data_IF_028586929212
#
_entry.id   IF_028586929212
#
_cell.length_a   1.000
_cell.length_b   1.000
_cell.length_c   1.000
_cell.angle_alpha   90.00
_cell.angle_beta   90.00
_cell.angle_gamma   90.00
#
_symmetry.space_group_name_H-M   'P 1'
#
loop_
_entity.id
_entity.type
_entity.pdbx_description
1 polymer ?
#
# COMPACT_ATOMS: atom_id res chain seq x y z
N UNK A 1 15.54 -20.33 -8.55
CA UNK A 1 15.10 -19.17 -8.21
C UNK A 1 13.97 -18.44 -9.43
N UNK A 2 13.12 -18.10 -9.48
CA UNK A 2 12.32 -17.25 -10.81
C UNK A 2 13.21 -16.22 -11.24
N UNK A 3 13.23 -16.09 -12.35
CA UNK A 3 14.14 -14.56 -12.77
C UNK A 3 13.33 -13.65 -12.34
N UNK A 4 13.74 -11.99 -11.78
CA UNK A 4 13.43 -11.47 -10.79
C UNK A 4 12.60 -10.52 -11.41
N UNK A 5 12.52 -10.45 -12.85
CA UNK A 5 11.52 -9.85 -13.83
C UNK A 5 10.11 -10.55 -13.89
N UNK A 6 9.99 -11.75 -13.65
CA UNK A 6 8.63 -12.53 -13.20
C UNK A 6 7.73 -12.21 -11.85
N UNK A 7 8.82 -11.86 -10.95
CA UNK A 7 8.59 -11.02 -9.59
C UNK A 7 7.63 -10.24 -9.87
N UNK A 8 8.41 -9.08 -10.50
CA UNK A 8 8.14 -7.72 -10.75
C UNK A 8 6.61 -7.79 -11.32
N UNK A 9 6.53 -8.20 -12.16
CA UNK A 9 5.39 -8.48 -13.28
C UNK A 9 4.11 -9.30 -12.03
N UNK A 10 4.52 -10.36 -11.96
CA UNK A 10 3.20 -11.01 -10.68
C UNK A 10 2.60 -10.16 -9.52
N UNK A 11 3.53 -9.37 -8.97
CA UNK A 11 3.73 -8.70 -7.50
C UNK A 11 3.69 -7.05 -7.85
N UNK A 12 4.17 -6.64 -9.13
CA UNK A 12 4.02 -4.85 -8.99
C UNK A 12 2.82 -4.67 -9.08
N UNK A 13 1.70 -4.76 -9.54
CA UNK A 13 0.59 -4.28 -9.82
C UNK A 13 0.07 -4.69 -8.30
N UNK A 14 0.35 -5.24 -7.19
CA UNK A 14 -0.27 -5.34 -5.69
C UNK A 14 0.79 -4.66 -5.04
N UNK A 15 1.92 -4.74 -4.89
CA UNK A 15 3.04 -3.86 -4.30
C UNK A 15 2.62 -2.04 -4.47
N UNK A 16 2.11 -1.71 -5.59
CA UNK A 16 1.57 -0.53 -5.92
C UNK A 16 0.28 -0.16 -5.35
N UNK A 17 -0.52 -1.03 -5.58
CA UNK A 17 -1.65 -0.52 -4.99
C UNK A 17 -1.59 -0.87 -3.03
N UNK A 18 -0.79 -1.43 -2.71
CA UNK A 18 -0.46 -1.00 -1.51
C UNK A 18 0.56 0.35 -0.86
N UNK A 19 1.32 0.79 -1.62
CA UNK A 19 1.82 2.24 -2.07
C UNK A 19 1.26 2.95 -1.97
N UNK A 20 0.16 2.92 -2.46
CA UNK A 20 -1.01 4.28 -3.08
C UNK A 20 -1.93 3.89 -1.66
N UNK A 21 -2.22 2.96 -1.29
CA UNK A 21 -3.01 2.84 -0.07
C UNK A 21 -2.40 3.87 1.16
N UNK A 22 -0.96 3.66 1.01
CA UNK A 22 -0.65 3.73 2.60
C UNK A 22 -0.06 5.41 2.44
N UNK A 23 0.69 5.47 1.10
CA UNK A 23 1.21 7.07 0.77
C UNK A 23 0.34 7.83 0.41
N UNK A 24 -0.52 7.52 -0.60
CA UNK A 24 -0.96 8.30 -1.56
C UNK A 24 -0.60 8.41 -3.03
N UNK A 25 -1.53 8.50 -3.70
CA UNK A 25 -0.94 8.47 -5.19
C UNK A 25 0.34 9.06 -4.98
N UNK A 26 0.75 10.28 -4.53
CA UNK A 26 2.02 11.23 -5.23
C UNK A 26 3.49 10.78 -4.46
N UNK A 27 3.44 10.47 -3.76
CA UNK A 27 4.65 9.23 -3.24
C UNK A 27 4.51 7.65 -3.78
N UNK A 28 3.72 7.19 -4.54
CA UNK A 28 3.47 6.03 -4.42
C UNK A 28 4.01 5.38 -5.38
N UNK A 29 4.43 6.12 -6.62
CA UNK A 29 5.04 5.16 -8.05
C UNK A 29 6.69 5.14 -7.79
N UNK A 30 7.34 5.85 -6.55
CA UNK A 30 8.71 5.79 -6.45
C UNK A 30 8.91 5.17 -5.16
N UNK A 31 7.91 4.94 -4.22
CA UNK A 31 8.05 3.97 -3.01
C UNK A 31 7.89 2.65 -3.45
N UNK A 32 6.93 2.50 -5.02
CA UNK A 32 7.29 1.14 -5.67
C UNK A 32 8.34 0.98 -6.23
N UNK A 33 8.78 1.92 -6.70
CA UNK A 33 10.25 1.82 -7.68
C UNK A 33 11.65 1.28 -6.74
N UNK A 34 12.00 1.51 -5.48
CA UNK A 34 12.73 2.02 -4.20
C UNK A 34 12.41 0.58 -3.58
N UNK A 35 11.07 -0.08 -3.97
CA UNK A 35 10.46 -1.24 -3.25
C UNK A 35 11.14 -2.67 -4.09
N UNK A 36 11.38 -2.46 -5.10
CA UNK A 36 11.56 -3.61 -6.07
C UNK A 36 13.59 -2.95 -6.65
N UNK A 37 13.88 -1.88 -5.99
CA UNK A 37 15.69 -1.73 -6.16
C UNK A 37 16.06 -2.65 -4.92
N UNK A 38 15.32 -2.22 -3.67
CA UNK A 38 15.72 -2.72 -2.71
C UNK A 38 15.37 -4.49 -2.99
N UNK A 39 14.61 -5.09 -3.54
CA UNK A 39 13.96 -6.50 -3.63
C UNK A 39 15.09 -6.87 -4.53
N UNK A 40 15.37 -6.42 -5.58
CA UNK A 40 16.29 -7.06 -6.69
C UNK A 40 17.60 -7.13 -5.72
N UNK A 41 18.01 -6.57 -5.07
CA UNK A 41 19.64 -6.35 -4.26
C UNK A 41 19.30 -7.88 -3.07
N UNK A 42 18.10 -7.81 -2.78
CA UNK A 42 18.33 -8.98 -1.41
C UNK A 42 17.99 -10.58 -2.14
N UNK A 43 17.24 -10.19 -3.21
CA UNK A 43 16.49 -11.10 -3.96
C UNK A 43 17.35 -12.47 -3.76
N UNK A 44 18.77 -12.84 -4.06
CA UNK A 44 19.56 -13.92 -4.21
C UNK A 44 19.66 -14.32 -2.90
N UNK A 45 19.14 -13.65 -1.75
CA UNK A 45 19.59 -14.30 -0.05
C UNK A 45 18.13 -14.69 0.13
N UNK A 46 17.05 -14.91 -0.65
CA UNK A 46 15.90 -15.04 -0.37
C UNK A 46 15.36 -16.54 -0.07
N UNK A 47 14.78 -16.85 0.58
CA UNK A 47 14.67 -19.06 0.55
C UNK A 47 13.86 -18.84 -0.03
N UNK A 48 14.01 -20.18 -0.92
CA UNK A 48 13.56 -20.90 -1.77
C UNK A 48 11.90 -21.02 -1.28
N UNK A 49 11.31 -21.00 -0.10
CA UNK A 49 9.95 -21.52 0.64
C UNK A 49 9.55 -20.52 1.09
N UNK A 50 10.38 -19.04 0.76
CA UNK A 50 9.87 -17.79 1.24
C UNK A 50 8.25 -17.12 0.57
N UNK A 51 7.30 -16.61 1.66
CA UNK A 51 6.16 -16.09 1.11
C UNK A 51 6.49 -14.73 0.31
N UNK A 52 7.23 -14.87 -0.65
CA UNK A 52 7.41 -13.80 -1.80
C UNK A 52 6.22 -11.97 -1.46
N UNK A 53 5.23 -12.43 -1.83
CA UNK A 53 4.02 -11.42 -1.49
C UNK A 53 4.63 -10.83 0.36
N UNK A 54 4.47 -11.61 1.05
CA UNK A 54 4.99 -10.93 2.90
C UNK A 54 6.48 -10.14 2.32
N UNK A 55 7.21 -10.81 1.63
CA UNK A 55 8.38 -10.37 1.80
C UNK A 55 8.22 -9.19 1.02
N UNK A 56 7.68 -8.38 0.24
CA UNK A 56 7.71 -7.67 -0.93
C UNK A 56 7.16 -6.46 -0.12
N UNK A 57 5.73 -7.05 0.70
CA UNK A 57 5.00 -6.08 1.34
C UNK A 57 5.74 -5.33 2.77
N UNK A 58 7.13 -6.15 3.40
CA UNK A 58 7.62 -6.08 4.26
C UNK A 58 8.37 -4.68 3.33
N UNK A 59 9.12 -5.12 2.40
CA UNK A 59 9.81 -4.36 1.65
C UNK A 59 9.37 -2.37 1.76
N UNK A 60 7.58 -3.05 0.87
CA UNK A 60 7.20 -1.68 0.67
C UNK A 60 6.69 -0.98 2.11
N UNK A 61 6.51 -1.56 2.89
CA UNK A 61 6.25 -1.03 4.42
C UNK A 61 7.10 0.07 5.25
N UNK A 62 8.76 -0.58 5.06
CA UNK A 62 9.58 0.05 5.47
C UNK A 62 9.94 1.75 4.42
N UNK A 63 9.97 1.35 3.60
CA UNK A 63 10.16 2.48 2.89
C UNK A 63 8.61 3.67 2.74
N UNK A 64 7.96 3.09 2.74
CA UNK A 64 6.35 4.06 3.63
C UNK A 64 6.86 4.42 4.81
N UNK A 65 7.77 3.59 5.91
CA UNK A 65 7.81 4.47 6.92
C UNK A 65 9.19 5.75 6.58
N UNK A 66 9.81 5.07 5.28
CA UNK A 66 11.05 6.57 5.66
C UNK A 66 10.50 7.49 4.63
N UNK A 67 9.52 7.16 4.12
CA UNK A 67 9.07 8.41 3.07
C UNK A 67 8.09 9.42 3.87
N UNK A 68 7.06 8.86 5.12
CA UNK A 68 6.50 9.31 6.09
C UNK A 68 7.25 9.92 7.22
N UNK A 69 8.33 9.38 7.58
CA UNK A 69 9.72 10.04 8.30
C UNK A 69 10.34 11.42 7.76
N UNK A 70 10.46 11.36 6.57
CA UNK A 70 10.78 12.35 6.00
C UNK A 70 10.24 13.38 5.60
N UNK A 71 8.95 13.13 5.69
CA UNK A 71 7.75 14.25 5.30
C UNK A 71 7.68 14.66 6.46
N UNK A 72 7.43 14.74 8.15
CA UNK A 72 7.36 14.82 8.97
C UNK A 72 8.63 16.25 9.43
N UNK A 73 9.53 15.78 9.21
CA UNK A 73 11.09 16.28 9.42
C UNK A 73 11.57 17.64 8.73
N UNK A 74 10.47 17.92 7.25
CA UNK A 74 10.42 18.84 6.32
C UNK A 74 9.84 19.94 6.90
N UNK A 75 10.24 21.23 6.77
CA UNK A 75 9.85 22.61 6.55
C UNK A 75 8.40 22.60 5.60
N UNK A 76 7.49 22.97 5.96
CA UNK A 76 6.20 23.33 5.02
C UNK A 76 6.52 23.98 4.26
N UNK A 77 7.15 23.79 2.98
CA UNK A 77 7.32 24.81 1.35
C UNK A 77 5.65 25.67 1.40
N UNK A 78 5.47 26.86 1.64
CA UNK A 78 4.62 27.30 0.99
C UNK A 78 4.87 27.88 -0.29
N UNK A 79 4.96 26.76 -1.16
CA UNK A 79 4.68 26.97 -2.96
C UNK A 79 3.84 26.00 -3.20
N UNK A 80 3.04 26.00 -3.82
CA UNK A 80 1.97 25.08 -4.64
C UNK A 80 2.40 25.33 -6.32
N UNK A 81 3.63 24.50 -6.65
CA UNK A 81 3.58 24.36 -7.32
C UNK A 81 2.57 23.00 -8.49
N UNK A 82 1.55 23.24 -9.21
CA UNK A 82 0.53 22.47 -9.58
C UNK A 82 1.85 20.83 -10.79
N UNK A 83 1.62 20.47 -9.66
CA UNK A 83 2.99 19.13 -10.29
C UNK A 83 1.67 18.38 -10.91
N UNK A 84 1.47 17.69 -12.25
CA UNK A 84 1.11 17.14 -13.26
C UNK A 84 0.93 15.80 -13.11
N UNK A 85 0.25 15.28 -12.97
CA UNK A 85 0.60 13.87 -12.41
C UNK A 85 1.08 13.18 -13.49
N UNK A 86 2.26 12.15 -13.68
CA UNK A 86 2.49 11.37 -14.92
C UNK A 86 1.55 10.09 -14.93
N UNK A 87 0.65 9.89 -15.86
CA UNK A 87 -0.12 9.30 -16.46
C UNK A 87 0.25 7.92 -16.75
N UNK A 88 1.77 7.04 -16.29
CA UNK A 88 1.80 6.12 -16.77
C UNK A 88 2.05 4.85 -15.72
N UNK A 89 0.76 4.21 -15.50
CA UNK A 89 0.83 3.27 -14.32
C UNK A 89 -0.69 2.34 -14.79
N UNK A 90 -1.41 2.27 -15.17
CA UNK A 90 -2.93 1.95 -15.27
C UNK A 90 -2.77 0.72 -14.08
N UNK A 91 -3.54 0.96 -13.13
CA UNK A 91 -4.80 -0.40 -13.45
C UNK A 91 -6.22 1.02 -13.24
N UNK A 92 -7.27 0.15 -14.79
CA UNK A 92 -8.30 1.67 -14.57
C UNK A 92 -9.17 1.03 -13.82
N UNK A 93 -9.90 1.96 -13.45
CA UNK A 93 -11.07 2.36 -12.13
C UNK A 93 -10.89 2.03 -10.79
N UNK A 94 -10.13 2.58 -10.11
CA UNK A 94 -10.00 2.98 -8.65
C UNK A 94 -10.40 4.27 -8.67
N UNK A 95 -11.62 4.13 -7.60
CA UNK A 95 -12.30 5.70 -7.35
C UNK A 95 -10.74 6.58 -6.68
N UNK A 96 -10.85 7.84 -6.88
CA UNK A 96 -10.22 9.01 -6.71
C UNK A 96 -10.59 8.94 -4.65
N UNK A 97 -12.20 9.00 -4.67
CA UNK A 97 -12.67 9.04 -3.26
C UNK A 97 -12.22 7.65 -2.64
N UNK A 98 -11.97 6.50 -2.84
CA UNK A 98 -11.90 5.82 -2.19
C UNK A 98 -9.98 5.83 -1.60
N UNK A 99 -8.93 6.13 -2.29
CA UNK A 99 -8.06 6.40 -1.56
C UNK A 99 -7.55 7.43 -0.94
N UNK A 100 -9.04 8.80 -0.97
CA UNK A 100 -9.13 9.92 0.11
C UNK A 100 -9.52 9.05 1.41
N UNK A 101 -10.74 8.60 1.35
CA UNK A 101 -10.94 7.69 2.27
C UNK A 101 -10.62 6.39 2.89
N UNK A 102 -9.13 6.24 2.38
CA UNK A 102 -8.29 5.29 2.80
C UNK A 102 -7.31 5.81 3.34
N UNK A 103 -6.61 7.16 3.08
CA UNK A 103 -5.73 8.49 3.44
C UNK A 103 -6.22 8.98 5.40
N UNK A 104 -7.51 8.97 5.34
CA UNK A 104 -8.30 9.39 6.54
C UNK A 104 -8.35 8.52 7.25
N UNK A 105 -8.06 7.37 7.48
CA UNK A 105 -7.96 6.21 8.59
C UNK A 105 -6.57 6.52 8.98
N UNK A 106 -7.00 6.51 10.35
CA UNK A 106 -5.67 6.01 11.47
C UNK A 106 -4.83 4.89 10.78
N UNK A 107 -3.19 5.37 10.83
CA UNK A 107 -2.20 4.45 9.90
C UNK A 107 -2.36 3.17 10.25
N UNK A 108 -2.39 2.72 11.17
CA UNK A 108 -2.83 1.34 11.49
C UNK A 108 -3.51 0.88 10.96
N UNK A 109 -5.03 1.26 11.26
CA UNK A 109 -6.42 0.37 10.24
C UNK A 109 -5.99 0.62 8.61
N UNK A 110 -5.56 2.27 8.23
CA UNK A 110 -4.91 1.75 6.67
C UNK A 110 -4.03 1.23 6.56
N UNK A 111 -3.17 0.59 6.70
CA UNK A 111 -2.35 -0.42 6.86
C UNK A 111 -2.65 -1.49 6.83
N UNK A 112 -3.31 -2.35 7.61
CA UNK A 112 -4.22 -3.33 7.95
C UNK A 112 -5.34 -3.74 7.83
N UNK A 113 -5.70 -2.70 6.84
CA UNK A 113 -6.59 -2.98 5.66
C UNK A 113 -5.82 -3.17 4.27
N UNK A 114 -5.20 -2.31 3.99
CA UNK A 114 -4.20 -2.63 2.78
C UNK A 114 -3.08 -3.87 3.14
N UNK A 115 -2.69 -3.89 3.71
CA UNK A 115 -2.13 -5.72 3.99
C UNK A 115 -2.70 -6.83 3.77
N UNK A 116 -4.00 -6.78 3.99
CA UNK A 116 -4.86 -7.51 4.33
C UNK A 116 -5.31 -7.82 2.61
N UNK A 117 -6.45 -6.64 2.31
CA UNK A 117 -7.12 -6.67 1.76
C UNK A 117 -6.59 -6.51 -0.13
N UNK A 118 -5.59 -5.86 -0.27
CA UNK A 118 -4.91 -5.62 -1.01
C UNK A 118 -3.76 -6.34 -1.64
N UNK A 119 -3.07 -6.93 -0.68
CA UNK A 119 -2.40 -7.85 -0.64
C UNK A 119 -2.60 -8.99 0.53
N UNK A 120 -2.91 -10.50 0.07
CA UNK A 120 -3.95 -11.38 1.07
C UNK A 120 -2.83 -11.40 2.27
N UNK A 121 -2.17 -10.62 3.16
CA UNK A 121 -1.49 -11.43 4.00
C UNK A 121 -2.24 -11.45 5.32
N UNK A 122 -2.19 -12.93 6.04
CA UNK A 122 -2.89 -13.16 7.33
C UNK A 122 -2.06 -12.44 8.32
N UNK A 123 -3.13 -11.95 9.03
CA UNK A 123 -3.17 -10.95 10.24
C UNK A 123 -1.81 -11.32 11.50
N UNK A 124 -1.50 -12.81 11.02
CA UNK A 124 -0.17 -13.05 11.82
C UNK A 124 1.31 -12.42 11.33
N UNK A 125 1.05 -12.01 9.80
CA UNK A 125 2.44 -11.21 9.06
C UNK A 125 2.31 -9.96 9.77
N UNK A 126 0.94 -9.46 9.59
CA UNK A 126 0.23 -7.81 9.43
C UNK A 126 0.88 -7.48 10.72
N UNK A 127 0.53 -8.35 11.88
CA UNK A 127 0.87 -8.20 13.37
C UNK A 127 2.51 -8.04 13.42
N UNK A 128 3.29 -9.28 13.22
CA UNK A 128 4.58 -8.78 12.72
C UNK A 128 5.02 -7.47 11.97
N UNK A 129 4.77 -7.03 11.12
CA UNK A 129 5.16 -5.62 10.30
C UNK A 129 4.73 -4.39 11.34
N UNK A 130 3.21 -4.25 11.79
CA UNK A 130 2.91 -3.09 12.57
C UNK A 130 3.01 -2.92 14.06
N UNK A 131 3.75 -4.58 14.83
CA UNK A 131 4.06 -4.33 16.04
C UNK A 131 2.92 -4.05 17.14
N UNK A 132 2.31 -6.04 17.08
CA UNK A 132 1.57 -6.19 18.03
C UNK A 132 1.07 -7.78 18.38
N UNK A 133 -0.17 -7.80 18.84
CA UNK A 133 -0.84 -9.11 18.54
C UNK A 133 -1.72 -9.19 17.58
N UNK A 134 -2.07 -10.56 16.73
CA UNK A 134 -2.60 -10.80 15.85
C UNK A 134 -4.42 -10.36 15.87
N UNK A 135 -4.47 -10.48 17.10
CA UNK A 135 -5.84 -9.85 17.61
C UNK A 135 -6.01 -8.10 17.52
N UNK A 136 -5.11 -7.42 17.86
CA UNK A 136 -4.64 -6.24 17.33
C UNK A 136 -4.42 -5.64 15.94
N UNK A 137 -3.92 -6.96 15.30
CA UNK A 137 -4.10 -6.83 13.56
C UNK A 137 -5.43 -6.44 13.38
N UNK A 138 -6.28 -7.58 13.46
CA UNK A 138 -7.61 -8.29 13.29
C UNK A 138 -8.37 -6.77 13.57
N UNK A 139 -8.84 -6.46 14.28
CA UNK A 139 -9.25 -5.18 15.09
C UNK A 139 -9.08 -4.04 14.54
N UNK A 140 -8.18 -3.82 14.30
CA UNK A 140 -7.24 -2.33 13.30
C UNK A 140 -7.77 -2.65 11.91
N UNK A 141 -7.84 -3.79 11.15
CA UNK A 141 -8.62 -4.08 9.96
C UNK A 141 -10.14 -3.67 9.91
N UNK A 142 -10.44 -4.35 10.76
CA UNK A 142 -12.57 -4.15 11.56
C UNK A 142 -12.85 -2.74 11.30
N UNK A 143 -11.69 -2.52 12.34
CA UNK A 143 -12.17 -0.95 12.83
C UNK A 143 -12.44 -0.16 11.75
N UNK A 144 -11.27 -0.15 10.34
CA UNK A 144 -11.25 0.51 9.00
C UNK A 144 -11.99 0.15 7.93
N UNK A 145 -12.22 -1.14 8.09
CA UNK A 145 -13.36 -1.26 7.21
C UNK A 145 -14.61 -0.80 7.81
N UNK A 146 -14.79 -0.85 8.62
CA UNK A 146 -16.09 0.17 9.56
C UNK A 146 -15.98 1.37 9.28
N UNK A 147 -14.95 1.89 9.17
CA UNK A 147 -15.14 3.76 8.90
C UNK A 147 -14.84 4.01 7.38
N UNK A 148 -14.79 3.15 6.85
CA UNK A 148 -14.68 3.23 4.82
C UNK A 148 -16.19 2.76 4.60
N UNK A 149 -16.80 1.79 5.16
CA UNK A 149 -18.48 1.70 4.91
C UNK A 149 -18.73 2.84 5.37
N UNK A 150 -18.57 3.65 6.25
CA UNK A 150 -19.81 4.90 7.04
C UNK A 150 -19.29 6.25 5.80
N UNK A 151 -17.80 6.17 5.31
CA UNK A 151 -17.00 7.59 4.72
C UNK A 151 -17.07 7.75 3.39
N UNK A 152 -17.11 6.72 2.90
CA UNK A 152 -16.69 6.22 1.43
C UNK A 152 -18.07 5.86 0.76
N UNK A 153 -19.15 6.78 0.00
CA UNK A 153 -20.51 6.72 -0.14
C UNK A 153 -20.19 5.39 -0.82
N UNK A 154 -21.26 4.45 -1.01
CA UNK A 154 -21.77 3.45 -1.86
C UNK A 154 -21.84 3.74 -2.83
N UNK A 155 -20.92 4.42 -4.17
CA UNK A 155 -21.60 4.82 -5.39
C UNK A 155 -22.50 2.95 -5.95
N UNK A 156 -23.50 3.74 -5.56
CA UNK A 156 -24.92 2.70 -6.47
C UNK A 156 -24.92 2.38 -7.89
N UNK A 157 -24.47 1.31 -7.69
CA UNK A 157 -24.12 0.56 -8.28
C UNK A 157 -24.94 0.71 -10.08
N UNK A 158 -26.12 1.76 -9.80
CA UNK A 158 -26.89 1.49 -10.90
C UNK A 158 -26.62 2.36 -11.98
N UNK A 159 -25.64 2.87 -12.48
CA UNK A 159 -25.39 3.94 -13.58
C UNK A 159 -24.73 3.03 -14.24
N UNK A 160 -23.87 1.55 -14.42
CA UNK A 160 -23.36 1.09 -15.66
C UNK A 160 -24.54 -0.34 -16.38
N UNK A 161 -26.33 -0.08 -16.04
CA UNK A 161 -26.98 -0.80 -16.63
C UNK A 161 -27.58 -0.34 -17.27
N UNK A 162 -27.57 1.24 -17.69
CA UNK A 162 -28.17 1.85 -18.77
C UNK A 162 -27.54 2.42 -20.18
#
# INVERSE_FOLDING_TARGET
MRPFEQIVTEYGPMVLRVCRAVLGPEDADDAWSETFVAAIRAYPGLPADANVEAWLVTIAHRKAIDVTRAAARRPTPVETLPDHPSRTGRPEDWDGDLWQALRDLPAKQRQAVAYHYLAGLPYKEIAGLLGGSTDAARRAAADGLKTLRSTYPATDQEEMAR
#
